data_IF_197529042117
#
_entry.id   IF_197529042117
#
_cell.length_a   1.000
_cell.length_b   1.000
_cell.length_c   1.000
_cell.angle_alpha   90.00
_cell.angle_beta   90.00
_cell.angle_gamma   90.00
#
_symmetry.space_group_name_H-M   'P 1'
#
loop_
_entity.id
_entity.type
_entity.pdbx_description
1 polymer ?
#
# COMPACT_ATOMS: atom_id res chain seq x y z
N UNK A 1 -16.61 24.00 6.55
CA UNK A 1 -15.31 23.78 7.36
C UNK A 1 -14.81 22.53 7.38
N UNK A 2 -13.34 21.77 7.29
CA UNK A 2 -12.80 20.67 7.22
C UNK A 2 -13.20 20.18 8.60
N UNK A 3 -14.48 19.73 9.15
CA UNK A 3 -14.26 18.16 8.94
C UNK A 3 -13.22 17.31 9.18
N UNK A 4 -13.19 16.63 10.21
CA UNK A 4 -12.18 15.58 10.40
C UNK A 4 -11.19 14.98 9.45
N UNK A 5 -9.36 15.21 9.91
CA UNK A 5 -8.80 13.99 9.24
C UNK A 5 -9.28 12.47 8.52
N UNK A 6 -10.08 12.16 9.47
CA UNK A 6 -10.53 11.25 8.88
C UNK A 6 -11.71 11.33 7.72
N UNK A 7 -12.34 12.34 8.12
CA UNK A 7 -13.06 12.89 6.80
C UNK A 7 -12.36 13.27 5.59
N UNK A 8 -11.26 13.96 5.60
CA UNK A 8 -10.67 13.94 4.62
C UNK A 8 -10.01 12.62 3.88
N UNK A 9 -9.44 12.09 4.90
CA UNK A 9 -9.00 10.64 3.89
C UNK A 9 -9.81 9.75 3.63
N UNK A 10 -11.14 9.49 4.08
CA UNK A 10 -12.75 8.88 3.58
C UNK A 10 -12.73 9.66 2.16
N UNK A 11 -12.47 10.62 1.88
CA UNK A 11 -12.95 11.41 0.57
C UNK A 11 -11.89 11.30 -0.24
N UNK A 12 -11.03 10.96 0.33
CA UNK A 12 -9.81 10.92 -0.70
C UNK A 12 -9.72 9.56 -0.87
N UNK A 13 -10.16 8.43 -0.13
CA UNK A 13 -10.19 6.94 -0.88
C UNK A 13 -11.10 6.46 -1.14
N UNK A 14 -12.56 7.30 -0.84
CA UNK A 14 -13.70 7.57 -2.20
C UNK A 14 -12.92 7.69 -3.40
N UNK A 15 -12.49 8.92 -3.80
CA UNK A 15 -12.07 9.66 -5.39
C UNK A 15 -10.99 8.74 -5.78
N UNK A 16 -10.52 8.12 -5.39
CA UNK A 16 -9.37 7.07 -5.71
C UNK A 16 -9.57 5.65 -6.42
N UNK A 17 -10.87 4.98 -5.25
CA UNK A 17 -11.20 3.85 -5.78
C UNK A 17 -12.40 4.33 -6.85
N UNK A 18 -12.99 5.39 -6.78
CA UNK A 18 -13.69 5.85 -8.28
C UNK A 18 -13.12 5.90 -9.49
N UNK A 19 -11.72 6.97 -9.19
CA UNK A 19 -10.61 6.51 -10.81
C UNK A 19 -10.36 5.41 -10.82
N UNK A 20 -9.81 4.60 -9.73
CA UNK A 20 -9.44 3.01 -10.23
C UNK A 20 -10.07 2.13 -10.79
N UNK A 21 -11.35 2.62 -10.82
CA UNK A 21 -12.47 2.05 -11.34
C UNK A 21 -12.63 2.00 -13.26
N UNK A 22 -12.66 3.63 -13.06
CA UNK A 22 -12.98 3.91 -14.25
C UNK A 22 -11.68 3.64 -15.11
N UNK A 23 -10.77 3.52 -14.65
CA UNK A 23 -9.23 2.58 -15.60
C UNK A 23 -8.94 1.33 -15.39
N UNK A 24 -10.05 0.38 -14.89
CA UNK A 24 -10.40 -0.87 -14.82
C UNK A 24 -9.14 -1.60 -13.90
N UNK A 25 -8.51 -0.57 -12.47
CA UNK A 25 -7.50 -1.07 -12.23
C UNK A 25 -8.07 -2.10 -11.30
N UNK A 26 -7.39 -3.22 -11.09
CA UNK A 26 -7.97 -4.24 -9.85
C UNK A 26 -6.36 -4.91 -9.49
N UNK A 27 -6.82 -5.02 -7.72
CA UNK A 27 -5.73 -5.72 -7.05
C UNK A 27 -6.21 -7.00 -7.00
N UNK A 28 -6.49 -7.81 -7.68
CA UNK A 28 -7.90 -9.21 -7.43
C UNK A 28 -7.34 -9.93 -9.23
N UNK A 29 -6.78 -11.08 -8.73
CA UNK A 29 -6.89 -12.13 -10.31
C UNK A 29 -5.46 -12.36 -10.94
N UNK A 30 -4.72 -11.59 -9.97
CA UNK A 30 -3.19 -11.85 -10.74
C UNK A 30 -2.29 -12.58 -9.72
N UNK A 31 -1.26 -13.25 -10.45
CA UNK A 31 -0.48 -14.46 -9.47
C UNK A 31 0.62 -13.79 -8.98
N UNK A 32 1.19 -12.59 -9.48
CA UNK A 32 2.27 -11.88 -9.01
C UNK A 32 1.71 -10.38 -9.19
N UNK A 33 2.57 -9.30 -8.54
CA UNK A 33 2.42 -8.25 -8.41
C UNK A 33 1.98 -7.17 -9.98
N UNK A 34 1.03 -7.39 -10.46
CA UNK A 34 0.62 -6.06 -11.73
C UNK A 34 0.92 -5.17 -11.20
N UNK A 35 1.28 -4.51 -10.71
CA UNK A 35 1.93 -2.81 -10.77
C UNK A 35 2.99 -2.43 -11.59
N UNK A 36 3.10 -1.37 -12.31
CA UNK A 36 3.62 -0.90 -13.51
C UNK A 36 5.15 -0.30 -12.46
N UNK A 37 4.55 0.30 -11.52
CA UNK A 37 5.59 1.49 -10.57
C UNK A 37 5.32 1.21 -9.26
N UNK A 38 6.19 1.49 -8.37
CA UNK A 38 6.37 1.40 -7.15
C UNK A 38 5.15 2.58 -6.33
N UNK A 39 4.18 1.91 -5.45
CA UNK A 39 2.87 2.88 -4.65
C UNK A 39 3.61 3.90 -3.73
N UNK A 40 3.32 4.80 -3.72
CA UNK A 40 3.76 6.21 -3.36
C UNK A 40 2.64 7.41 -2.11
N UNK A 41 3.36 7.17 -0.98
CA UNK A 41 2.23 7.94 -0.35
C UNK A 41 2.80 9.78 -0.58
N UNK A 42 1.55 10.51 -1.26
CA UNK A 42 2.04 11.75 -2.28
C UNK A 42 1.35 12.51 -0.82
N UNK A 43 0.83 12.41 0.29
CA UNK A 43 0.41 13.46 0.82
C UNK A 43 0.32 12.44 2.61
N UNK A 44 0.16 14.15 3.52
CA UNK A 44 0.58 13.37 5.08
C UNK A 44 -0.45 12.46 5.59
N UNK A 45 -1.48 12.92 5.12
CA UNK A 45 -2.54 11.93 5.45
C UNK A 45 -2.66 10.86 4.99
N UNK A 46 -2.14 10.66 3.72
CA UNK A 46 -2.10 8.74 3.47
C UNK A 46 -1.19 8.12 4.44
N UNK A 47 0.59 8.89 4.46
CA UNK A 47 0.73 8.33 5.61
C UNK A 47 0.63 8.01 6.88
N UNK A 48 0.03 9.02 7.38
CA UNK A 48 -1.04 9.21 8.73
C UNK A 48 -1.96 8.33 9.14
N UNK A 49 -2.59 7.76 7.97
CA UNK A 49 -3.61 6.59 8.03
C UNK A 49 -3.04 5.49 8.05
N UNK A 50 -1.63 5.01 7.29
CA UNK A 50 -1.59 4.10 6.99
C UNK A 50 -0.63 3.70 8.42
N UNK A 51 -0.23 4.75 8.88
CA UNK A 51 0.48 4.39 10.50
C UNK A 51 -0.58 3.95 11.67
N UNK A 52 -1.42 5.17 11.49
CA UNK A 52 -2.74 4.51 12.58
C UNK A 52 -3.51 3.34 12.59
N UNK A 53 -3.57 2.24 11.06
CA UNK A 53 -3.97 1.52 10.97
C UNK A 53 -3.05 -0.03 11.81
N UNK A 54 -1.90 0.58 10.98
CA UNK A 54 -1.07 -0.27 11.40
C UNK A 54 -0.24 -0.50 12.58
N UNK A 55 -0.67 0.59 13.75
CA UNK A 55 -0.25 0.72 15.11
C UNK A 55 -1.77 -0.06 15.68
N UNK A 56 -2.55 -0.54 14.77
CA UNK A 56 -4.18 -1.08 15.24
C UNK A 56 -4.08 -3.26 15.32
N UNK A 57 -2.64 -2.91 14.55
CA UNK A 57 -2.31 -4.61 14.57
C UNK A 57 -1.98 -5.38 15.29
N UNK A 58 -1.79 -6.61 15.96
CA UNK A 58 -1.62 -7.50 16.80
C UNK A 58 -0.36 -7.51 16.23
N UNK A 59 0.79 -7.60 17.44
CA UNK A 59 2.37 -7.93 17.29
C UNK A 59 2.64 -9.00 16.20
N UNK A 60 2.05 -9.97 16.65
CA UNK A 60 2.41 -10.94 15.09
C UNK A 60 2.27 -10.25 14.27
N UNK A 61 1.49 -9.92 13.56
CA UNK A 61 1.16 -9.12 12.10
C UNK A 61 1.93 -8.07 11.73
N UNK A 62 2.21 -7.38 12.83
CA UNK A 62 3.42 -5.98 12.90
C UNK A 62 4.68 -6.68 12.38
N UNK A 63 5.08 -7.52 13.16
CA UNK A 63 6.40 -8.12 12.94
C UNK A 63 6.42 -8.80 11.45
N UNK A 64 5.49 -9.62 11.24
CA UNK A 64 5.19 -10.52 9.15
C UNK A 64 5.59 -9.09 8.76
N UNK A 65 4.66 -8.14 9.12
CA UNK A 65 4.75 -6.82 8.11
C UNK A 65 6.10 -5.94 7.83
N UNK A 66 6.79 -5.79 9.20
CA UNK A 66 8.08 -5.26 9.15
C UNK A 66 9.01 -5.97 8.56
N UNK A 67 9.18 -7.35 8.85
CA UNK A 67 9.89 -8.50 8.04
C UNK A 67 9.76 -8.38 6.47
N UNK A 68 8.63 -8.66 5.92
CA UNK A 68 8.73 -8.11 4.65
C UNK A 68 8.83 -6.76 4.20
N UNK A 69 8.78 -6.06 5.23
CA UNK A 69 9.30 -4.27 4.21
C UNK A 69 10.75 -3.96 4.53
N UNK A 70 11.49 -4.94 5.05
CA UNK A 70 12.64 -5.21 5.60
C UNK A 70 13.28 -5.45 3.98
N UNK A 71 13.08 -6.92 3.73
CA UNK A 71 13.06 -7.14 2.38
C UNK A 71 12.59 -6.98 1.50
N UNK A 72 11.64 -6.16 1.26
CA UNK A 72 10.94 -5.44 0.30
C UNK A 72 12.56 -4.23 -0.01
N UNK A 73 12.80 -3.39 0.80
CA UNK A 73 13.66 -2.47 0.84
C UNK A 73 15.01 -2.61 0.50
N UNK A 74 15.63 -3.74 1.10
CA UNK A 74 16.45 -4.58 0.43
C UNK A 74 16.98 -4.96 -0.88
N UNK A 75 15.59 -5.38 -1.20
CA UNK A 75 15.44 -6.48 -3.02
C UNK A 75 15.47 -4.95 -3.75
N UNK A 76 14.54 -4.02 -3.18
CA UNK A 76 14.03 -3.08 -4.59
C UNK A 76 14.99 -1.86 -4.61
N UNK A 77 15.68 -1.23 -3.57
CA UNK A 77 16.43 -0.02 -3.40
C UNK A 77 18.01 -0.19 -3.38
N UNK A 78 18.66 -1.70 -3.90
CA UNK A 78 20.03 -1.54 -3.96
C UNK A 78 20.54 -0.30 -4.85
N UNK A 79 22.00 0.32 -4.33
CA UNK A 79 22.71 1.29 -5.36
C UNK A 79 22.42 0.81 -7.09
N UNK A 80 22.17 1.88 -7.39
CA UNK A 80 21.85 2.12 -8.75
C UNK A 80 20.55 2.34 -9.90
N UNK A 81 19.51 1.99 -9.15
CA UNK A 81 18.08 1.88 -9.66
C UNK A 81 16.77 2.47 -8.86
N UNK A 82 16.94 3.56 -8.84
CA UNK A 82 16.19 3.87 -7.81
C UNK A 82 14.96 4.34 -9.01
N UNK A 83 13.35 3.68 -8.61
CA UNK A 83 12.24 4.20 -9.04
C UNK A 83 11.67 2.82 -9.90
N UNK A 84 12.08 2.13 -10.69
CA UNK A 84 12.13 0.71 -11.39
C UNK A 84 11.19 0.02 -10.52
N UNK A 85 10.39 -0.57 -10.49
CA UNK A 85 9.36 -1.80 -9.84
C UNK A 85 10.05 -2.85 -10.38
N UNK A 86 10.53 -3.73 -9.32
CA UNK A 86 11.05 -5.33 -9.21
C UNK A 86 9.90 -6.48 -9.40
N UNK A 87 8.88 -5.98 -9.31
CA UNK A 87 7.44 -6.75 -9.42
C UNK A 87 7.16 -7.55 -8.03
N UNK A 88 8.31 -7.32 -7.00
CA UNK A 88 7.80 -7.80 -5.37
C UNK A 88 6.48 -7.33 -4.97
N UNK A 89 5.58 -8.26 -4.31
CA UNK A 89 4.26 -7.79 -3.85
C UNK A 89 4.30 -6.33 -2.50
N UNK A 90 3.81 -5.82 -2.27
CA UNK A 90 3.71 -4.84 -1.17
C UNK A 90 3.51 -5.53 0.06
N UNK A 91 4.44 -4.75 1.03
CA UNK A 91 4.86 -5.68 2.50
C UNK A 91 3.04 -5.68 3.19
N UNK A 92 2.30 -4.89 3.25
CA UNK A 92 0.74 -5.16 2.85
C UNK A 92 0.28 -5.73 2.54
N UNK A 93 0.45 -6.21 1.54
CA UNK A 93 -0.12 -7.37 1.01
C UNK A 93 -1.19 -8.34 1.99
N UNK A 94 -1.95 -8.46 2.31
CA UNK A 94 -2.80 -9.74 2.74
C UNK A 94 -2.84 -10.74 1.62
N UNK A 95 -2.54 -12.02 1.60
CA UNK A 95 -2.91 -13.40 0.95
C UNK A 95 -4.47 -13.21 1.01
N UNK A 96 -5.16 -12.65 0.77
CA UNK A 96 -6.17 -13.01 -0.31
C UNK A 96 -6.90 -14.23 -0.16
N UNK A 97 -7.23 -15.13 0.96
CA UNK A 97 -7.54 -16.41 0.58
C UNK A 97 -7.87 -16.11 -0.68
N UNK A 98 -7.37 -17.20 -1.64
CA UNK A 98 -8.57 -17.84 -2.35
C UNK A 98 -9.34 -18.78 -2.15
N UNK A 99 -10.38 -18.17 -2.05
CA UNK A 99 -11.45 -19.35 -1.82
C UNK A 99 -11.64 -20.08 -3.31
#
# INVERSE_FOLDING_TARGET
>A
MPTSILILYQSMDEIWNRIAALYQFQCTGCEDNCCKSLFFHHTHVEKAYLRHGFDQLEPGRKNEILSRAEDYCQKTFIENETGKSRKIMCPLNEKVFRQ
#
